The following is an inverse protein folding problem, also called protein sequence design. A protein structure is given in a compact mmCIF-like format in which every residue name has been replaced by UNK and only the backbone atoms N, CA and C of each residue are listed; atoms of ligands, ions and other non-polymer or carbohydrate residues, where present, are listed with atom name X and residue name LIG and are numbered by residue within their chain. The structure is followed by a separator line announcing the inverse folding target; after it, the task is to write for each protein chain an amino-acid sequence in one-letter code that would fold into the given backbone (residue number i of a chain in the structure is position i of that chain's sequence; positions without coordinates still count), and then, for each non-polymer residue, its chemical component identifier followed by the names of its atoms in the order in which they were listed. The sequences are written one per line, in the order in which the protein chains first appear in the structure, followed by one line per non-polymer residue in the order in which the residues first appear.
data_IF_603419029080
#
_entry.id   IF_603419029080
#
_cell.length_a   1.000
_cell.length_b   1.000
_cell.length_c   1.000
_cell.angle_alpha   90.00
_cell.angle_beta   90.00
_cell.angle_gamma   90.00
#
_symmetry.space_group_name_H-M   'P 1'
#
loop_
_entity.id
_entity.type
_entity.pdbx_description
1 polymer ?
#
# COMPACT_ATOMS: atom_id res chain seq x y z
N UNK A 1 12.21 -15.45 -1.25
CA UNK A 1 13.53 -14.47 -1.30
C UNK A 1 12.55 -13.36 -0.54
N UNK A 2 13.06 -12.95 0.76
CA UNK A 2 12.95 -11.20 1.57
C UNK A 2 13.82 -10.67 0.83
N UNK A 3 13.18 -9.24 0.52
CA UNK A 3 13.48 -8.28 0.16
C UNK A 3 14.91 -7.42 1.30
N UNK A 4 15.62 -6.43 0.91
CA UNK A 4 16.27 -6.13 1.97
C UNK A 4 15.80 -5.24 2.43
N UNK A 5 16.30 -5.15 4.46
CA UNK A 5 15.97 -5.10 5.24
C UNK A 5 15.54 -3.44 5.42
N UNK A 6 16.55 -2.59 4.67
CA UNK A 6 16.25 -0.91 4.83
C UNK A 6 15.47 -0.49 3.76
N UNK A 7 14.96 -1.18 2.78
CA UNK A 7 14.15 -1.13 1.92
C UNK A 7 12.48 -1.63 2.46
N UNK A 8 12.50 -2.67 3.58
CA UNK A 8 11.52 -2.91 4.23
C UNK A 8 10.93 -1.32 4.93
N UNK A 9 11.69 -1.46 5.80
CA UNK A 9 11.83 -0.29 6.85
C UNK A 9 11.16 1.16 5.84
N UNK A 10 11.51 1.77 5.40
CA UNK A 10 11.23 2.39 4.22
C UNK A 10 9.77 2.09 3.80
N UNK A 11 9.60 1.25 3.24
CA UNK A 11 8.30 0.71 2.92
C UNK A 11 7.04 0.91 3.65
N UNK A 12 7.40 0.57 5.06
CA UNK A 12 6.79 0.38 5.98
C UNK A 12 6.38 1.68 6.71
N UNK A 13 7.37 2.69 6.82
CA UNK A 13 6.65 4.03 7.18
C UNK A 13 6.04 4.58 6.15
N UNK A 14 6.27 4.85 4.57
CA UNK A 14 5.81 5.02 3.59
C UNK A 14 3.94 4.74 3.62
N UNK A 15 3.83 3.27 4.05
CA UNK A 15 2.68 2.95 4.07
C UNK A 15 1.76 2.94 5.07
N UNK A 16 2.60 3.22 6.33
CA UNK A 16 1.52 3.49 7.32
C UNK A 16 1.11 5.27 6.89
N UNK A 17 1.60 6.13 6.52
CA UNK A 17 0.73 7.32 5.87
C UNK A 17 -0.23 7.01 4.80
N UNK A 18 0.25 6.16 3.79
CA UNK A 18 -0.53 5.56 2.71
C UNK A 18 -1.89 5.36 3.51
N UNK A 19 -1.75 4.54 4.49
CA UNK A 19 -3.26 4.08 4.87
C UNK A 19 -4.20 5.12 5.40
N UNK A 20 -3.56 6.15 5.69
CA UNK A 20 -4.65 7.40 6.17
C UNK A 20 -5.18 8.49 4.64
N UNK A 21 -4.11 8.40 3.93
CA UNK A 21 -4.15 9.46 2.77
C UNK A 21 -5.13 8.64 1.43
N UNK A 22 -4.30 7.41 1.26
CA UNK A 22 -4.97 6.67 -0.32
C UNK A 22 -5.92 6.24 -0.13
N UNK A 23 -6.42 6.72 -1.00
CA UNK A 23 -8.40 5.64 -0.53
C UNK A 23 -8.14 4.32 -0.77
N UNK A 24 -7.19 4.29 -2.35
CA UNK A 24 -7.25 2.71 -2.42
C UNK A 24 -6.38 1.67 -1.88
N UNK A 25 -5.14 2.23 -0.87
CA UNK A 25 -4.39 1.85 0.06
C UNK A 25 -5.37 1.21 1.14
N UNK A 26 -6.26 2.61 2.06
CA UNK A 26 -7.16 2.51 3.29
C UNK A 26 -8.50 1.76 3.01
N UNK A 27 -8.81 1.57 1.58
CA UNK A 27 -9.84 0.30 1.39
C UNK A 27 -9.50 -1.30 1.42
N UNK A 28 -8.31 -1.56 0.64
CA UNK A 28 -7.64 -2.58 0.78
C UNK A 28 -7.46 -3.07 2.57
N UNK A 29 -7.08 -2.33 2.92
CA UNK A 29 -6.30 -2.06 4.66
C UNK A 29 -7.60 -2.37 5.46
N UNK A 30 -8.28 -1.73 5.66
CA UNK A 30 -9.88 -1.44 6.21
C UNK A 30 -10.48 -3.06 5.95
N UNK A 31 -10.87 -3.60 4.34
CA UNK A 31 -11.58 -4.67 4.43
C UNK A 31 -10.70 -6.09 4.54
N UNK A 32 -8.98 -5.65 4.35
CA UNK A 32 -8.48 -7.00 5.27
C UNK A 32 -8.42 -6.57 6.90
N UNK A 33 -8.70 -5.98 7.56
CA UNK A 33 -9.32 -5.58 8.53
C UNK A 33 -10.14 -6.68 9.55
N UNK A 34 -11.16 -5.81 8.54
CA UNK A 34 -12.46 -6.60 8.32
C UNK A 34 -12.75 -7.91 8.08
N UNK A 35 -11.62 -8.58 7.87
CA UNK A 35 -11.85 -9.95 7.43
C UNK A 35 -10.73 -10.75 8.11
N UNK A 36 -10.19 -10.03 9.60
CA UNK A 36 -9.90 -10.36 10.72
C UNK A 36 -8.33 -10.67 10.55
N UNK A 37 -7.54 -9.75 9.71
CA UNK A 37 -5.96 -10.10 9.44
C UNK A 37 -5.40 -8.83 10.68
N UNK A 38 -4.39 -9.51 11.02
CA UNK A 38 -3.42 -8.59 11.90
C UNK A 38 -3.00 -7.42 10.84
N UNK A 39 -3.06 -6.41 11.96
CA UNK A 39 -2.67 -4.90 11.41
C UNK A 39 -1.13 -5.18 10.85
N UNK A 40 -0.27 -5.71 10.98
CA UNK A 40 0.66 -6.28 10.34
C UNK A 40 0.58 -6.90 9.22
N UNK A 41 -0.33 -7.76 9.09
CA UNK A 41 -0.66 -8.43 7.91
C UNK A 41 -1.03 -7.25 6.42
N UNK A 42 -1.85 -6.33 7.28
CA UNK A 42 -2.60 -5.62 6.28
C UNK A 42 -1.80 -4.66 6.17
N UNK A 43 -0.20 -4.20 7.23
CA UNK A 43 0.12 -3.16 6.37
C UNK A 43 1.18 -4.02 5.49
N UNK A 44 1.75 -5.00 5.43
CA UNK A 44 2.33 -5.97 4.93
C UNK A 44 1.80 -5.70 2.99
N UNK A 45 0.38 -5.86 3.12
CA UNK A 45 -0.25 -5.90 2.09
C UNK A 45 -0.46 -4.43 1.50
N UNK A 46 -0.30 -3.34 2.44
CA UNK A 46 -0.24 -2.03 1.86
C UNK A 46 0.95 -1.41 0.91
N UNK A 47 1.95 -2.14 1.88
CA UNK A 47 3.19 -2.31 1.23
C UNK A 47 3.32 -2.81 -0.50
N UNK A 48 3.09 -4.10 -0.44
CA UNK A 48 2.83 -4.05 -1.73
C UNK A 48 2.03 -3.00 -2.84
N UNK A 49 1.23 -3.04 -2.20
CA UNK A 49 0.06 -2.10 -2.94
C UNK A 49 0.58 -1.18 -3.50
N UNK A 50 1.49 -0.43 -2.53
CA UNK A 50 2.33 0.85 -2.43
C UNK A 50 2.79 0.78 -3.95
N UNK A 51 3.71 -0.29 -3.73
CA UNK A 51 4.75 -0.59 -5.17
C UNK A 51 4.82 -0.87 -6.03
N UNK A 52 3.20 -1.09 -6.13
CA UNK A 52 2.55 -1.66 -7.66
C UNK A 52 2.33 0.07 -8.20
N UNK A 53 1.18 0.91 -7.01
CA UNK A 53 0.69 2.21 -7.83
C UNK A 53 1.89 2.54 -8.03
N UNK A 54 3.10 3.03 -7.41
CA UNK A 54 4.52 3.54 -8.08
C UNK A 54 5.01 3.24 -9.31
N UNK A 55 5.07 2.08 -9.26
CA UNK A 55 5.26 1.23 -10.52
C UNK A 55 4.83 1.26 -11.90
N UNK A 56 2.92 1.35 -11.15
CA UNK A 56 1.94 2.25 -12.63
C UNK A 56 2.33 2.80 -12.90
N UNK A 57 2.31 4.17 -11.91
CA UNK A 57 2.89 5.28 -12.58
C UNK A 57 3.74 6.05 -13.51
N UNK A 58 5.02 5.26 -12.87
CA UNK A 58 6.54 5.41 -13.48
C UNK A 58 6.34 4.56 -15.26
N UNK A 59 5.55 3.53 -15.17
CA UNK A 59 5.69 2.20 -16.28
C UNK A 59 4.63 3.10 -17.64
N UNK A 60 3.30 3.61 -16.53
CA UNK A 60 2.70 4.56 -18.13
C UNK A 60 2.21 5.53 -17.84
N UNK A 61 3.73 6.58 -17.00
CA UNK A 61 4.38 8.25 -18.16
C UNK A 61 3.05 8.84 -17.05
N UNK A 62 2.00 8.18 -16.38
CA UNK A 62 0.75 9.17 -15.81
C UNK A 62 0.55 9.31 -14.64
N UNK A 63 -0.33 9.63 -14.52
CA UNK A 63 -0.53 10.16 -12.58
C UNK A 63 -1.59 9.25 -12.45
N UNK A 64 -1.11 8.87 -10.52
CA UNK A 64 -1.96 8.39 -9.90
C UNK A 64 -3.00 8.63 -9.98
N UNK A 65 -4.71 7.93 -10.25
CA UNK A 65 -5.64 7.74 -10.45
C UNK A 65 -6.32 7.18 -9.32
N UNK A 66 -7.12 7.73 -7.96
CA UNK A 66 -7.86 6.95 -7.52
C UNK A 66 -8.64 5.87 -7.74
N UNK A 67 -8.70 4.48 -7.79
CA UNK A 67 -9.91 3.56 -8.56
C UNK A 67 -11.37 3.50 -7.46
N UNK A 68 -10.73 3.41 -6.05
CA UNK A 68 -11.77 3.33 -4.97
C UNK A 68 -12.94 4.77 -4.92
N UNK A 69 -14.12 4.36 -5.55
CA UNK A 69 -15.06 5.82 -5.23
C UNK A 69 -15.08 6.12 -3.89
N UNK A 70 -14.94 7.78 -4.17
CA UNK A 70 -14.65 8.59 -2.56
C UNK A 70 -15.86 8.56 -1.94
#
# INVERSE_FOLDING_TARGET
KQGPSRIRAKLYMASVVCVQWNPDIKAQYERLLANGKSKMQALGAAMRKLVQICFGVVKHQSEYRPQVPV
#
